data_IF_085947095948
#
_entry.id   IF_085947095948
#
_cell.length_a   1.000
_cell.length_b   1.000
_cell.length_c   1.000
_cell.angle_alpha   90.00
_cell.angle_beta   90.00
_cell.angle_gamma   90.00
#
_symmetry.space_group_name_H-M   'P 1'
#
loop_
_entity.id
_entity.type
_entity.pdbx_description
1 polymer ?
#
# COMPACT_ATOMS: atom_id res chain seq x y z
N UNK A 1 -13.86 20.89 -0.01
CA UNK A 1 -13.21 19.75 1.22
C UNK A 1 -14.00 20.26 2.24
N UNK A 2 -14.48 19.34 2.71
CA UNK A 2 -14.79 19.08 4.01
C UNK A 2 -13.98 19.72 5.31
N UNK A 3 -13.89 20.23 6.23
CA UNK A 3 -12.94 20.48 7.33
C UNK A 3 -13.18 19.12 8.18
N UNK A 4 -14.40 18.33 8.24
CA UNK A 4 -14.26 17.27 9.03
C UNK A 4 -12.96 16.12 8.24
N UNK A 5 -13.03 16.17 6.62
CA UNK A 5 -12.16 15.11 5.91
C UNK A 5 -10.73 15.17 6.27
N UNK A 6 -10.55 16.53 6.27
CA UNK A 6 -8.90 16.80 6.28
C UNK A 6 -8.37 16.49 7.96
N UNK A 7 -9.52 16.50 9.09
CA UNK A 7 -9.33 16.10 10.27
C UNK A 7 -9.12 14.51 10.28
N UNK A 8 -10.18 14.00 9.60
CA UNK A 8 -9.93 12.63 9.74
C UNK A 8 -8.66 11.92 8.84
N UNK A 9 -8.34 12.81 7.66
CA UNK A 9 -6.78 12.77 7.15
C UNK A 9 -5.78 13.19 7.97
N UNK A 10 -5.74 14.03 8.87
CA UNK A 10 -4.82 14.28 10.08
C UNK A 10 -4.40 13.57 11.44
N UNK A 11 -5.72 12.75 11.49
CA UNK A 11 -5.80 12.38 12.90
C UNK A 11 -5.27 10.66 11.98
N UNK A 12 -5.52 9.70 11.06
CA UNK A 12 -4.72 8.69 10.26
C UNK A 12 -3.32 8.98 9.86
N UNK A 13 -3.15 10.02 9.58
CA UNK A 13 -1.46 10.64 9.43
C UNK A 13 -0.87 10.28 10.84
N UNK A 14 -1.14 10.36 12.00
CA UNK A 14 -0.80 10.68 13.32
C UNK A 14 -0.63 9.21 13.92
N UNK A 15 -1.96 8.16 13.47
CA UNK A 15 -2.02 7.34 13.75
C UNK A 15 -0.96 6.14 13.06
N UNK A 16 -0.64 6.59 11.74
CA UNK A 16 0.49 5.86 11.28
C UNK A 16 1.61 5.64 11.46
N UNK A 17 1.96 6.67 12.46
CA UNK A 17 3.37 6.88 12.99
C UNK A 17 3.37 5.80 14.51
N UNK A 18 2.33 5.21 14.92
CA UNK A 18 2.26 5.04 16.63
C UNK A 18 2.65 3.70 16.44
N UNK A 19 3.57 3.36 17.96
CA UNK A 19 4.27 2.33 17.63
C UNK A 19 3.79 1.09 17.75
N UNK A 20 2.55 1.10 18.01
CA UNK A 20 1.40 -0.27 17.96
C UNK A 20 1.24 -0.40 16.77
N UNK A 21 1.74 -1.93 16.17
CA UNK A 21 1.39 -2.15 14.67
C UNK A 21 -0.22 -2.38 14.38
N UNK A 22 -1.27 -2.46 16.01
CA UNK A 22 -2.63 -2.59 15.33
C UNK A 22 -3.25 -1.27 15.04
N UNK A 23 -2.16 -0.20 15.51
CA UNK A 23 -3.20 1.47 15.76
C UNK A 23 -2.52 1.54 13.93
N UNK A 24 -1.04 1.21 13.64
CA UNK A 24 -0.91 1.52 12.07
C UNK A 24 -1.84 1.17 11.20
N UNK A 25 -2.03 -0.66 11.34
CA UNK A 25 -3.34 -1.15 10.46
C UNK A 25 -4.61 -0.53 10.54
N UNK A 26 -5.24 -0.17 11.87
CA UNK A 26 -6.20 1.25 11.44
C UNK A 26 -6.47 2.24 11.05
N UNK A 27 -5.19 2.67 10.92
CA UNK A 27 -4.90 3.89 10.33
C UNK A 27 -4.92 3.87 8.25
N UNK A 28 -4.26 2.67 8.02
CA UNK A 28 -4.69 2.31 6.24
C UNK A 28 -6.21 2.06 6.25
N UNK A 29 -6.57 1.49 7.04
CA UNK A 29 -8.01 1.37 6.93
C UNK A 29 -8.91 2.47 6.80
N UNK A 30 -8.35 3.61 8.06
CA UNK A 30 -9.21 4.84 8.09
C UNK A 30 -8.61 5.79 6.98
N UNK A 31 -7.22 5.67 5.81
CA UNK A 31 -6.71 6.06 4.96
C UNK A 31 -7.46 5.47 3.93
N UNK A 32 -7.99 4.64 3.52
CA UNK A 32 -8.60 3.55 2.46
C UNK A 32 -9.77 4.22 2.37
N UNK A 33 -10.77 4.26 3.44
CA UNK A 33 -12.02 5.20 3.36
C UNK A 33 -11.93 6.39 2.82
N UNK A 34 -10.86 7.39 3.40
CA UNK A 34 -10.47 8.59 2.61
C UNK A 34 -10.53 8.59 1.32
N UNK A 35 -9.56 7.55 0.84
CA UNK A 35 -9.00 7.85 -1.00
C UNK A 35 -10.53 7.72 -1.84
N UNK A 36 -11.73 6.53 -1.00
CA UNK A 36 -12.39 6.74 -2.28
C UNK A 36 -13.91 8.06 -1.93
N UNK A 37 -13.64 8.90 -0.60
CA UNK A 37 -14.53 9.71 0.04
C UNK A 37 -14.00 11.39 0.02
N UNK A 38 -12.70 11.61 -0.16
CA UNK A 38 -11.78 12.75 -0.59
C UNK A 38 -11.29 12.38 -2.02
N UNK A 39 -11.49 12.83 -2.82
CA UNK A 39 -10.79 12.60 -4.34
C UNK A 39 -9.28 13.58 -4.31
N UNK A 40 -9.43 14.87 -3.47
CA UNK A 40 -8.51 15.81 -3.73
C UNK A 40 -7.45 15.49 -2.73
N UNK A 41 -7.65 14.48 -1.74
CA UNK A 41 -6.69 13.83 -1.07
C UNK A 41 -5.44 12.42 -1.36
N UNK A 42 -6.26 11.87 -2.42
CA UNK A 42 -5.48 10.44 -3.12
C UNK A 42 -4.00 10.87 -2.86
N UNK A 43 -3.14 12.01 -3.90
CA UNK A 43 -1.69 11.70 -3.97
C UNK A 43 -1.75 11.71 -2.58
N UNK A 44 -1.93 12.55 -1.73
CA UNK A 44 -1.45 12.25 -0.17
C UNK A 44 -1.78 11.17 0.60
N UNK A 45 -2.78 10.06 0.24
CA UNK A 45 -3.03 9.35 1.03
C UNK A 45 -2.09 8.14 0.03
N UNK A 46 -1.78 7.77 -1.17
CA UNK A 46 -1.19 7.26 -1.42
C UNK A 46 0.03 7.25 -1.01
N UNK A 47 0.43 8.25 -0.82
CA UNK A 47 2.05 8.59 -0.33
C UNK A 47 1.79 8.04 1.31
N UNK A 48 0.96 8.10 1.70
CA UNK A 48 1.05 7.55 3.00
C UNK A 48 1.19 6.04 3.02
N UNK A 49 0.30 5.51 2.14
CA UNK A 49 0.32 4.14 2.14
C UNK A 49 1.65 3.51 1.52
N UNK A 50 2.24 4.31 0.85
CA UNK A 50 3.31 4.14 0.42
C UNK A 50 4.78 3.73 1.52
N UNK A 51 4.46 4.75 2.05
CA UNK A 51 5.35 4.98 3.63
C UNK A 51 5.27 3.62 4.71
N UNK A 52 3.80 3.25 4.75
CA UNK A 52 3.44 2.33 5.59
C UNK A 52 3.87 1.07 5.12
N UNK A 53 4.00 0.90 3.02
CA UNK A 53 4.75 -0.43 2.46
C UNK A 53 5.94 -0.54 2.97
N UNK A 54 6.57 0.23 3.52
CA UNK A 54 8.04 -0.03 3.83
C UNK A 54 8.15 -0.16 5.27
N UNK A 55 7.13 -0.02 6.37
CA UNK A 55 7.30 -0.34 7.63
C UNK A 55 8.00 -1.40 7.95
N UNK A 56 8.31 -1.51 9.59
CA UNK A 56 9.43 -2.18 9.86
C UNK A 56 8.51 -3.32 10.45
N UNK A 57 7.45 -3.15 11.19
CA UNK A 57 6.27 -4.50 10.89
C UNK A 57 5.80 -4.88 9.64
N UNK A 58 6.42 -6.29 9.74
CA UNK A 58 5.89 -6.92 8.39
C UNK A 58 4.58 -7.45 8.45
N UNK A 59 3.88 -7.32 9.32
CA UNK A 59 2.26 -7.12 8.70
C UNK A 59 1.69 -5.84 8.32
N UNK A 60 2.22 -4.54 8.72
CA UNK A 60 1.68 -3.87 8.56
C UNK A 60 2.12 -3.76 7.06
N UNK A 61 3.53 -3.73 6.33
CA UNK A 61 4.18 -3.45 5.35
C UNK A 61 3.51 -4.02 4.18
N UNK A 62 2.96 -5.70 5.04
CA UNK A 62 2.78 -6.38 3.75
C UNK A 62 1.02 -5.82 3.43
N UNK A 63 0.66 -5.24 4.61
CA UNK A 63 -0.89 -4.74 4.53
C UNK A 63 -0.87 -3.58 3.76
N UNK A 64 -0.35 -2.37 3.31
CA UNK A 64 -0.20 -1.21 3.01
C UNK A 64 0.21 -2.02 1.81
N UNK A 65 1.06 -2.35 1.42
CA UNK A 65 1.42 -3.10 -0.12
C UNK A 65 0.03 -3.50 -0.96
N UNK A 66 -0.57 -4.63 0.00
CA UNK A 66 -1.48 -5.06 -0.52
C UNK A 66 -2.76 -3.61 -0.86
N UNK A 67 -3.25 -2.94 -0.43
CA UNK A 67 -3.97 -1.42 0.03
C UNK A 67 -3.59 -0.47 -1.20
N UNK A 68 -1.97 -0.31 -1.48
CA UNK A 68 -1.75 0.20 -1.87
C UNK A 68 -1.93 0.21 -3.69
N UNK A 69 -1.54 -1.97 -4.16
CA UNK A 69 -1.60 -2.28 -5.22
C UNK A 69 -3.13 -2.15 -5.60
N UNK A 70 -4.11 -2.45 -4.93
CA UNK A 70 -5.87 -2.34 -5.10
C UNK A 70 -6.36 -1.02 -5.17
N UNK A 71 -5.73 0.22 -4.32
CA UNK A 71 -6.09 1.14 -4.96
C UNK A 71 -5.54 1.87 -6.58
N UNK A 72 -4.24 1.21 -6.81
CA UNK A 72 -3.80 1.80 -8.13
C UNK A 72 -4.33 0.93 -9.58
N UNK A 73 -4.36 -0.02 -8.66
CA UNK A 73 -4.84 -0.77 -9.99
C UNK A 73 -6.61 -0.69 -10.40
N UNK A 74 -7.17 0.63 -9.86
CA UNK A 74 -8.36 0.80 -10.01
C UNK A 74 -9.51 0.09 -9.06
N UNK A 75 -8.77 -0.93 -8.69
CA UNK A 75 -10.18 -2.07 -8.11
C UNK A 75 -10.57 -2.04 -6.85
N UNK A 76 -11.96 -1.02 -6.60
CA UNK A 76 -12.70 -0.57 -6.01
C UNK A 76 -13.50 -2.15 -6.00
N UNK A 77 -12.99 -3.10 -4.64
CA UNK A 77 -13.83 -3.89 -4.27
C UNK A 77 -15.80 -3.50 -4.05
N UNK A 78 -16.35 -3.90 -5.11
CA UNK A 78 -18.11 -3.50 -4.37
C UNK A 78 -18.07 -4.51 -3.08
N UNK A 79 -18.14 -4.26 -2.19
CA UNK A 79 -18.78 -4.83 -1.03
C UNK A 79 -20.02 -4.62 -1.05
N UNK A 80 -20.75 -5.83 -1.12
CA UNK A 80 -22.19 -6.00 -1.66
C UNK A 80 -22.41 -6.42 -2.59
N UNK A 81 -22.05 -7.38 -3.82
CA UNK A 81 -23.59 -7.96 -4.24
C UNK A 81 -23.76 -8.86 -3.97
N UNK A 82 -24.86 -9.65 -3.16
CA UNK A 82 -24.73 -11.01 -2.73
C UNK A 82 -25.29 -11.42 -4.36
N UNK A 83 -24.68 -13.08 -4.63
CA UNK A 83 -25.55 -13.34 -5.44
C UNK A 83 -26.61 -14.27 -5.26
N UNK A 84 -27.62 -14.06 -5.32
CA UNK A 84 -28.83 -14.61 -5.21
C UNK A 84 -29.53 -15.31 -6.46
N UNK A 85 -29.19 -16.95 -6.00
CA UNK A 85 -29.70 -17.93 -6.90
C UNK A 85 -29.41 -19.23 -7.43
N UNK A 86 -29.16 -20.31 -7.05
CA UNK A 86 -29.67 -22.06 -7.54
C UNK A 86 -28.28 -22.01 -8.09
N UNK A 87 -27.89 -23.16 -7.46
CA UNK A 87 -27.21 -24.18 -8.32
C UNK A 87 -27.18 -24.79 -9.44
N UNK A 88 -26.62 -25.61 -9.69
CA UNK A 88 -26.17 -27.34 -10.25
C UNK A 88 -24.89 -27.87 -10.30
N UNK A 89 -24.66 -28.89 -10.32
CA UNK A 89 -23.39 -29.95 -10.63
C UNK A 89 -22.86 -29.49 -11.57
N UNK A 90 -21.48 -29.71 -12.03
CA UNK A 90 -20.76 -30.79 -12.41
C UNK A 90 -19.52 -30.89 -12.58
N UNK A 91 -19.13 -32.47 -12.25
CA UNK A 91 -17.66 -32.57 -12.43
C UNK A 91 -17.18 -32.45 -13.45
N UNK A 92 -15.52 -32.22 -13.43
CA UNK A 92 -14.82 -32.85 -14.61
C UNK A 92 -13.49 -31.59 -14.77
N UNK A 93 -12.36 -32.57 -14.65
CA UNK A 93 -10.86 -32.74 -14.95
C UNK A 93 -10.06 -31.62 -15.80
N UNK A 94 -8.94 -31.54 -14.61
CA UNK A 94 -8.17 -31.34 -15.42
C UNK A 94 -7.25 -30.57 -16.51
N UNK A 95 -6.34 -29.88 -16.13
CA UNK A 95 -4.67 -29.78 -16.38
C UNK A 95 -4.18 -27.70 -17.09
N UNK A 96 -3.22 -27.97 -16.83
CA UNK A 96 -2.26 -26.77 -17.45
C UNK A 96 -1.52 -25.63 -16.82
N UNK A 97 -1.86 -25.35 -15.99
CA UNK A 97 -0.91 -23.88 -15.73
C UNK A 97 0.47 -24.03 -15.74
N UNK A 98 0.68 -23.10 -17.12
CA UNK A 98 2.51 -22.46 -17.44
C UNK A 98 2.62 -21.16 -16.74
N UNK A 99 3.68 -21.75 -15.92
CA UNK A 99 4.50 -20.56 -15.20
C UNK A 99 4.66 -19.37 -15.98
N UNK A 100 4.53 -18.55 -16.05
CA UNK A 100 4.81 -17.15 -16.98
C UNK A 100 6.46 -17.08 -15.62
N UNK A 101 7.59 -16.47 -15.77
CA UNK A 101 8.45 -16.35 -15.70
C UNK A 101 8.69 -14.53 -15.22
N UNK A 102 8.64 -14.90 -13.61
CA UNK A 102 8.21 -13.64 -13.48
C UNK A 102 9.36 -12.31 -13.44
N UNK A 103 8.28 -10.80 -13.67
CA UNK A 103 10.02 -9.87 -14.02
C UNK A 103 10.82 -9.66 -12.88
N UNK A 104 11.97 -10.04 -13.00
CA UNK A 104 13.09 -9.93 -12.00
C UNK A 104 13.64 -8.09 -12.23
N UNK A 105 13.23 -7.77 -13.62
CA UNK A 105 13.98 -6.19 -14.19
C UNK A 105 13.77 -5.46 -12.98
N UNK A 106 12.35 -5.50 -12.49
CA UNK A 106 12.49 -4.15 -11.71
C UNK A 106 13.00 -3.99 -10.47
N UNK A 107 13.50 -5.48 -9.66
CA UNK A 107 14.16 -5.44 -8.43
C UNK A 107 15.04 -4.78 -8.16
N UNK A 108 16.10 -5.16 -9.29
CA UNK A 108 17.22 -4.50 -9.77
C UNK A 108 17.53 -3.04 -9.56
N UNK A 109 16.75 -2.62 -10.86
CA UNK A 109 16.72 -1.16 -10.85
C UNK A 109 16.72 -0.36 -9.30
N UNK A 110 15.36 -0.86 -8.34
CA UNK A 110 15.45 -0.02 -6.60
C UNK A 110 16.66 -0.44 -5.92
N UNK A 111 16.54 -1.55 -6.14
CA UNK A 111 18.54 -1.88 -5.35
C UNK A 111 19.53 -0.84 -5.70
N UNK A 112 19.52 -0.89 -6.87
CA UNK A 112 20.48 0.20 -7.61
C UNK A 112 20.40 1.51 -7.43
N UNK A 113 19.11 2.19 -7.24
CA UNK A 113 18.47 3.33 -7.03
C UNK A 113 18.93 3.36 -5.22
N UNK A 114 18.90 2.70 -4.28
CA UNK A 114 18.91 2.68 -3.00
C UNK A 114 20.54 2.93 -2.40
N UNK A 115 21.42 2.23 -3.26
CA UNK A 115 22.78 2.33 -3.12
C UNK A 115 23.26 3.37 -2.89
N UNK A 116 22.66 3.85 -4.74
CA UNK A 116 23.61 5.13 -5.07
C UNK A 116 22.94 6.58 -3.95
N UNK A 117 21.84 6.39 -3.63
CA UNK A 117 21.58 7.96 -2.30
C UNK A 117 21.96 7.14 -1.00
N UNK A 118 22.35 6.44 -0.76
CA UNK A 118 23.24 5.58 0.46
C UNK A 118 24.73 6.41 -0.18
N UNK A 119 25.17 6.18 -0.84
CA UNK A 119 26.34 6.21 -0.98
C UNK A 119 26.86 8.00 -1.11
N UNK A 120 25.91 8.78 -1.71
CA UNK A 120 25.71 10.11 -1.68
C UNK A 120 25.81 10.69 -0.59
N UNK A 121 25.12 10.32 0.31
CA UNK A 121 24.53 10.91 2.06
C UNK A 121 25.97 11.02 2.72
N UNK A 122 26.44 9.54 2.33
CA UNK A 122 27.89 9.31 3.15
C UNK A 122 28.65 9.84 2.77
N UNK A 123 28.96 10.20 1.20
CA UNK A 123 30.24 10.99 1.05
C UNK A 123 30.04 12.53 1.12
N UNK A 124 28.84 13.37 1.29
CA UNK A 124 28.00 14.13 1.83
C UNK A 124 28.50 14.69 3.37
N UNK A 125 28.13 13.56 4.30
CA UNK A 125 28.32 13.64 5.35
C UNK A 125 29.46 13.65 6.24
N UNK A 126 30.57 12.86 5.44
CA UNK A 126 32.09 13.14 5.49
C UNK A 126 33.18 14.55 5.19
N UNK A 127 32.38 15.26 3.88
CA UNK A 127 32.69 16.09 3.67
C UNK A 127 32.26 17.42 4.40
N UNK A 128 30.84 16.72 4.83
CA UNK A 128 30.09 18.65 5.17
C UNK A 128 30.55 18.88 6.86
N UNK A 129 31.02 17.30 7.45
CA UNK A 129 31.55 17.41 9.13
C UNK A 129 32.82 16.73 9.30
N UNK A 130 33.76 17.55 9.20
CA UNK A 130 35.31 16.71 9.39
C UNK A 130 35.27 16.62 10.99
#
# INVERSE_FOLDING_TARGET
MSIEMLERFNQASRDSIDVNPKVRIRSINQLLELYYAAPQLKVSIESKLGQLAGDSDDNVAKYAKRILQRVSSGQRQSYYTVPTRTGTTSTGATRGTATKPRETKNIVANIVCCVVMIVVYFIMYIFVFP
#
